data_IF_028849254429
#
_entry.id   IF_028849254429
#
_cell.length_a   1.000
_cell.length_b   1.000
_cell.length_c   1.000
_cell.angle_alpha   90.00
_cell.angle_beta   90.00
_cell.angle_gamma   90.00
#
_symmetry.space_group_name_H-M   'P 1'
#
loop_
_entity.id
_entity.type
_entity.pdbx_description
1 polymer ?
#
# COMPACT_ATOMS: atom_id res chain seq x y z
N UNK A 1 -14.61 -31.06 -7.02
CA UNK A 1 -14.19 -30.76 -8.61
C UNK A 1 -14.03 -28.96 -8.15
N UNK A 2 -15.15 -28.17 -7.44
CA UNK A 2 -15.21 -26.65 -7.31
C UNK A 2 -13.91 -26.35 -6.82
N UNK A 3 -12.99 -26.69 -6.29
CA UNK A 3 -11.87 -26.28 -5.13
C UNK A 3 -10.68 -26.45 -6.15
N UNK A 4 -10.64 -27.40 -7.11
CA UNK A 4 -9.62 -27.87 -8.21
C UNK A 4 -9.73 -26.22 -9.25
N UNK A 5 -10.79 -25.97 -9.24
CA UNK A 5 -11.05 -25.00 -10.47
C UNK A 5 -11.10 -23.44 -9.69
N UNK A 6 -11.54 -23.59 -8.90
CA UNK A 6 -10.61 -22.20 -7.69
C UNK A 6 -9.39 -22.04 -8.34
N UNK A 7 -8.57 -23.12 -7.53
CA UNK A 7 -7.17 -22.85 -7.59
C UNK A 7 -6.40 -22.50 -9.25
N UNK A 8 -7.12 -23.06 -10.20
CA UNK A 8 -6.53 -23.13 -11.43
C UNK A 8 -6.90 -21.52 -11.75
N UNK A 9 -7.74 -20.85 -11.54
CA UNK A 9 -8.06 -19.46 -11.86
C UNK A 9 -7.46 -18.48 -10.42
N UNK A 10 -6.87 -19.34 -9.32
CA UNK A 10 -6.26 -18.34 -8.56
C UNK A 10 -4.60 -18.22 -9.10
N UNK A 11 -4.25 -19.48 -9.49
CA UNK A 11 -2.52 -19.67 -10.12
C UNK A 11 -2.58 -18.59 -11.81
N UNK A 12 -3.72 -18.84 -12.22
CA UNK A 12 -3.63 -18.22 -13.65
C UNK A 12 -4.08 -16.48 -13.98
N UNK A 13 -4.59 -16.25 -12.51
CA UNK A 13 -4.62 -14.81 -12.65
C UNK A 13 -3.34 -14.35 -11.60
N UNK A 14 -2.49 -15.07 -10.77
CA UNK A 14 -1.31 -14.55 -10.32
C UNK A 14 -0.20 -14.63 -11.47
N UNK A 15 -0.09 -15.52 -12.96
CA UNK A 15 0.67 -15.52 -13.65
C UNK A 15 0.08 -14.45 -14.45
N UNK A 16 -1.08 -13.81 -15.04
CA UNK A 16 -1.29 -13.04 -15.88
C UNK A 16 -0.97 -11.45 -15.18
N UNK A 17 -1.08 -11.28 -14.23
CA UNK A 17 -0.49 -9.90 -13.26
C UNK A 17 0.95 -9.78 -13.52
N UNK A 18 1.58 -10.67 -13.27
CA UNK A 18 3.02 -10.99 -13.27
C UNK A 18 3.75 -10.60 -14.88
N UNK A 19 2.86 -11.07 -16.08
CA UNK A 19 2.80 -11.07 -17.74
C UNK A 19 2.88 -9.37 -17.78
N UNK A 20 1.51 -8.86 -16.85
CA UNK A 20 1.09 -7.45 -16.76
C UNK A 20 2.08 -6.64 -16.56
N UNK A 21 3.41 -6.94 -15.68
CA UNK A 21 4.10 -6.44 -15.13
C UNK A 21 4.28 -5.96 -13.39
N UNK A 22 3.07 -6.82 -12.70
CA UNK A 22 3.22 -7.37 -11.24
C UNK A 22 4.42 -8.02 -10.79
N UNK A 23 5.61 -7.16 -9.93
CA UNK A 23 6.18 -7.99 -9.16
C UNK A 23 5.56 -8.90 -8.28
N UNK A 24 4.82 -8.55 -7.57
CA UNK A 24 4.06 -9.52 -6.61
C UNK A 24 2.62 -9.38 -6.43
N UNK A 25 1.81 -10.52 -6.35
CA UNK A 25 0.41 -10.54 -6.61
C UNK A 25 0.05 -11.82 -5.30
N UNK A 26 -1.79 -11.22 -4.35
CA UNK A 26 -2.04 -11.86 -3.72
C UNK A 26 -3.31 -11.65 -3.49
N UNK A 27 -4.09 -12.53 -2.98
CA UNK A 27 -5.55 -12.42 -2.60
C UNK A 27 -6.00 -12.55 -1.09
N UNK A 28 -6.83 -12.11 -0.82
CA UNK A 28 -7.41 -11.71 1.00
C UNK A 28 -8.72 -11.50 0.55
N UNK A 29 -9.58 -12.34 1.04
CA UNK A 29 -11.04 -11.99 1.56
C UNK A 29 -11.56 -10.82 1.82
N UNK A 30 -12.32 -10.66 1.75
CA UNK A 30 -13.41 -8.98 2.06
C UNK A 30 -13.76 -9.36 3.81
N UNK A 31 -14.31 -10.20 4.03
CA UNK A 31 -14.33 -10.63 5.26
C UNK A 31 -13.15 -10.33 6.15
N UNK A 32 -12.18 -11.49 6.13
CA UNK A 32 -10.82 -11.24 6.77
C UNK A 32 -10.56 -10.19 7.20
N UNK A 33 -10.38 -9.23 5.88
CA UNK A 33 -9.90 -7.74 5.76
C UNK A 33 -10.33 -6.85 6.49
N UNK A 34 -11.62 -6.98 6.45
CA UNK A 34 -12.70 -5.89 7.55
C UNK A 34 -12.09 -6.20 8.77
N UNK A 35 -11.53 -7.27 9.37
CA UNK A 35 -10.98 -7.48 11.13
C UNK A 35 -9.91 -7.25 10.76
N UNK A 36 -9.21 -6.51 9.65
CA UNK A 36 -7.84 -6.34 10.10
C UNK A 36 -7.53 -4.88 11.00
N UNK A 37 -6.25 -4.82 11.38
CA UNK A 37 -5.81 -3.60 12.45
C UNK A 37 -6.26 -2.30 12.46
N UNK A 38 -6.12 -1.58 10.80
CA UNK A 38 -6.37 -0.44 10.34
C UNK A 38 -8.26 -0.41 10.54
N UNK A 39 -9.10 -1.30 10.19
CA UNK A 39 -10.26 -1.36 9.93
C UNK A 39 -10.96 -0.74 11.42
N UNK A 40 -10.42 -1.73 12.60
CA UNK A 40 -10.61 -1.72 13.94
C UNK A 40 -10.11 -0.09 14.53
N UNK A 41 -8.73 0.23 13.69
CA UNK A 41 -8.04 1.31 14.17
C UNK A 41 -8.67 2.93 13.88
N UNK A 42 -9.17 2.68 12.63
CA UNK A 42 -9.44 4.03 11.69
C UNK A 42 -10.64 4.47 12.67
N UNK A 43 -11.85 3.72 12.80
CA UNK A 43 -12.93 4.62 13.06
C UNK A 43 -12.63 5.46 14.25
N UNK A 44 -11.45 4.63 15.72
CA UNK A 44 -11.11 5.44 16.89
C UNK A 44 -10.00 7.03 16.86
N UNK A 45 -10.01 7.23 15.20
CA UNK A 45 -8.94 8.09 15.03
C UNK A 45 -9.59 9.46 15.09
N UNK A 46 -9.14 10.57 16.02
CA UNK A 46 -9.90 11.97 16.36
C UNK A 46 -9.84 12.37 15.03
N UNK A 47 -9.43 12.20 13.58
CA UNK A 47 -9.94 12.80 12.43
C UNK A 47 -8.82 12.11 10.98
N UNK A 48 -9.36 11.81 9.79
CA UNK A 48 -9.01 11.28 8.83
C UNK A 48 -7.54 12.32 8.75
N UNK A 49 -7.34 13.04 9.08
CA UNK A 49 -5.93 14.37 8.80
C UNK A 49 -4.93 13.40 9.56
N UNK A 50 -5.17 13.05 10.75
CA UNK A 50 -4.52 12.71 12.18
C UNK A 50 -3.72 11.65 11.67
N UNK A 51 -3.75 10.73 11.08
CA UNK A 51 -2.84 9.09 10.71
C UNK A 51 -3.06 8.48 9.22
N UNK A 52 -4.45 8.48 8.88
CA UNK A 52 -4.51 7.39 7.82
C UNK A 52 -4.58 8.22 6.07
N UNK A 53 -4.11 9.45 6.43
CA UNK A 53 -3.99 9.59 4.68
C UNK A 53 -4.19 10.83 4.02
N UNK A 54 -5.16 11.52 4.70
CA UNK A 54 -5.86 12.73 4.20
C UNK A 54 -6.24 13.79 5.24
N UNK A 55 -6.35 15.20 4.47
CA UNK A 55 -6.55 16.23 4.70
C UNK A 55 -7.91 16.73 4.44
N UNK A 56 -8.64 15.47 3.30
CA UNK A 56 -9.84 16.04 2.87
C UNK A 56 -11.19 14.75 2.62
N UNK A 57 -11.98 14.63 3.85
CA UNK A 57 -12.99 13.52 3.23
C UNK A 57 -13.79 14.48 2.77
N UNK A 58 -13.39 14.75 1.64
CA UNK A 58 -14.91 15.63 0.54
C UNK A 58 -16.46 14.87 0.62
N UNK A 59 -16.34 13.24 0.62
CA UNK A 59 -17.13 12.28 0.09
C UNK A 59 -17.64 12.06 1.43
N UNK A 60 -18.22 12.48 2.58
CA UNK A 60 -18.36 12.35 3.66
C UNK A 60 -18.63 11.15 4.35
N UNK A 61 -17.54 10.36 4.07
CA UNK A 61 -16.98 8.41 4.17
C UNK A 61 -16.16 8.75 5.93
N UNK A 62 -17.22 8.11 6.69
CA UNK A 62 -16.72 7.91 7.94
C UNK A 62 -15.20 7.39 8.24
N UNK A 63 -14.32 7.25 9.31
CA UNK A 63 -13.27 6.90 8.98
C UNK A 63 -13.23 5.47 9.48
N UNK A 64 -12.53 4.72 8.77
CA UNK A 64 -12.58 2.77 8.36
C UNK A 64 -13.75 2.41 7.43
N UNK A 65 -14.20 3.69 6.52
CA UNK A 65 -15.29 3.11 5.65
C UNK A 65 -14.46 2.48 4.72
N UNK A 66 -14.89 1.77 3.86
CA UNK A 66 -14.11 1.52 2.18
C UNK A 66 -15.56 1.55 1.68
N UNK A 67 -15.71 2.19 0.44
CA UNK A 67 -16.68 1.84 -0.46
C UNK A 67 -16.43 0.41 -1.36
N UNK A 68 -17.58 -0.57 -0.82
CA UNK A 68 -17.28 -1.99 -0.99
C UNK A 68 -18.40 -2.18 -2.10
N UNK A 69 -17.56 -1.97 -3.28
CA UNK A 69 -18.72 -3.16 -4.10
C UNK A 69 -19.45 -4.35 -3.50
N UNK A 70 -20.80 -4.10 -3.90
CA UNK A 70 -21.58 -5.45 -3.47
C UNK A 70 -21.71 -6.32 -3.38
N UNK A 71 -21.03 -6.90 -4.56
CA UNK A 71 -20.89 -8.14 -4.99
C UNK A 71 -18.97 -9.08 -4.57
N UNK A 72 -18.66 -7.57 -4.18
CA UNK A 72 -17.04 -8.15 -3.66
C UNK A 72 -16.87 -9.06 -2.63
N UNK A 73 -15.89 -10.36 -3.01
CA UNK A 73 -15.69 -11.53 -1.89
C UNK A 73 -14.26 -11.53 -1.95
N UNK A 74 -13.67 -11.26 -2.79
CA UNK A 74 -11.78 -11.61 -3.08
C UNK A 74 -11.54 -9.96 -3.15
N UNK A 75 -10.55 -9.44 -2.53
CA UNK A 75 -9.38 -8.42 -2.55
C UNK A 75 -8.04 -8.89 -3.58
N UNK A 76 -7.77 -8.46 -4.86
CA UNK A 76 -6.23 -8.80 -5.46
C UNK A 76 -5.78 -7.84 -4.93
N UNK A 77 -4.53 -7.73 -4.37
CA UNK A 77 -3.29 -7.23 -4.09
C UNK A 77 -2.14 -7.09 -5.66
N UNK A 78 -1.69 -5.87 -5.83
CA UNK A 78 -0.99 -6.48 -6.86
C UNK A 78 0.70 -5.13 -6.18
N UNK A 79 1.71 -5.42 -6.20
CA UNK A 79 2.44 -4.78 -5.83
C UNK A 79 3.62 -4.71 -7.20
N UNK A 80 4.10 -3.83 -7.36
CA UNK A 80 5.62 -3.12 -8.22
C UNK A 80 6.31 -2.84 -7.69
N UNK A 81 7.89 -3.50 -7.63
CA UNK A 81 9.19 -3.25 -6.82
C UNK A 81 9.48 -1.91 -7.39
N UNK A 82 10.22 -0.56 -6.51
CA UNK A 82 10.89 0.47 -7.12
C UNK A 82 12.31 0.72 -6.53
N UNK A 83 12.79 -0.08 -7.15
CA UNK A 83 14.34 -0.67 -6.30
C UNK A 83 15.12 1.14 -6.47
N UNK A 84 15.97 0.70 -5.42
CA UNK A 84 16.89 2.34 -5.17
C UNK A 84 17.35 2.61 -6.14
N UNK A 85 18.37 1.93 -7.10
CA UNK A 85 18.83 2.21 -8.44
C UNK A 85 17.94 2.68 -9.47
N UNK A 86 16.93 3.19 -9.55
CA UNK A 86 15.61 3.62 -9.99
C UNK A 86 15.11 4.41 -9.30
N UNK A 87 15.47 5.57 -8.86
CA UNK A 87 14.61 6.87 -8.14
C UNK A 87 13.47 7.25 -8.53
N UNK A 88 14.13 7.35 -9.79
CA UNK A 88 12.99 7.76 -10.91
C UNK A 88 11.12 6.93 -10.77
N UNK A 89 11.23 6.12 -10.48
CA UNK A 89 10.23 5.60 -10.58
C UNK A 89 9.27 5.84 -9.19
N UNK A 90 10.05 6.95 -8.30
CA UNK A 90 8.86 7.60 -7.02
C UNK A 90 9.14 9.31 -7.42
N UNK A 91 9.56 9.44 -8.30
CA UNK A 91 9.35 11.14 -8.79
C UNK A 91 8.15 11.67 -9.40
N UNK A 92 7.85 12.63 -8.57
CA UNK A 92 6.04 13.11 -8.95
C UNK A 92 6.35 14.07 -9.39
N UNK A 93 5.74 14.66 -11.23
CA UNK A 93 5.70 15.30 -11.81
C UNK A 93 4.70 16.30 -11.86
N UNK A 94 4.61 17.27 -10.89
CA UNK A 94 3.74 17.94 -10.25
C UNK A 94 2.42 17.39 -9.51
N UNK A 95 1.36 17.03 -10.38
CA UNK A 95 -0.02 16.41 -10.25
C UNK A 95 0.16 15.00 -11.14
N UNK A 96 0.96 15.18 -11.62
CA UNK A 96 1.15 13.12 -12.02
C UNK A 96 1.28 12.55 -11.63
N UNK A 97 1.17 11.31 -11.61
CA UNK A 97 1.71 10.32 -10.63
C UNK A 97 3.00 9.71 -11.43
N UNK A 98 3.60 9.17 -10.01
CA UNK A 98 5.24 8.63 -10.73
C UNK A 98 5.22 7.09 -11.32
N UNK A 99 6.42 6.98 -12.17
CA UNK A 99 6.23 5.76 -12.97
C UNK A 99 5.71 4.60 -12.26
N UNK A 100 6.03 4.56 -11.17
CA UNK A 100 5.45 3.25 -10.32
C UNK A 100 4.22 3.27 -10.00
N UNK A 101 3.74 4.36 -9.98
CA UNK A 101 2.13 4.12 -10.07
C UNK A 101 1.46 3.89 -11.33
N UNK A 102 2.16 4.73 -12.63
CA UNK A 102 1.97 4.24 -13.40
C UNK A 102 1.57 2.54 -14.47
N UNK A 103 2.49 1.68 -13.90
CA UNK A 103 3.07 1.12 -14.26
C UNK A 103 2.10 -0.38 -13.57
N UNK A 104 1.66 -0.12 -11.72
CA UNK A 104 0.75 -0.18 -11.15
C UNK A 104 -0.76 -0.11 -11.89
N UNK A 105 -1.12 1.07 -12.35
CA UNK A 105 -2.47 1.72 -13.66
C UNK A 105 -2.23 0.65 -14.30
N UNK A 106 -1.47 0.51 -15.17
CA UNK A 106 -1.50 -0.34 -16.31
C UNK A 106 -1.97 -1.69 -15.89
N UNK A 107 -1.15 -2.27 -14.99
CA UNK A 107 -1.77 -3.75 -14.22
C UNK A 107 -3.16 -4.19 -14.64
N UNK A 108 -3.47 -3.20 -13.23
CA UNK A 108 -4.74 -2.99 -12.86
C UNK A 108 -6.04 -2.84 -14.29
N UNK A 109 -5.68 -2.27 -14.92
CA UNK A 109 -6.23 -1.40 -15.96
C UNK A 109 -6.28 -3.21 -16.87
N UNK A 110 -5.41 -3.43 -16.94
CA UNK A 110 -5.18 -5.03 -18.01
C UNK A 110 -6.04 -6.36 -17.13
N UNK A 111 -5.63 -6.40 -15.89
CA UNK A 111 -6.75 -7.31 -15.32
C UNK A 111 -8.35 -7.35 -15.35
N UNK A 112 -8.34 -6.05 -15.03
CA UNK A 112 -10.02 -5.75 -15.07
C UNK A 112 -10.76 -5.52 -16.38
N UNK A 113 -9.86 -5.80 -17.80
CA UNK A 113 -10.29 -5.75 -19.12
C UNK A 113 -9.91 -7.51 -19.11
N UNK A 114 -8.74 -8.21 -18.93
CA UNK A 114 -8.77 -9.48 -19.36
C UNK A 114 -9.77 -10.30 -17.92
N UNK A 115 -9.97 -10.16 -17.12
CA UNK A 115 -10.42 -11.54 -15.73
C UNK A 115 -11.59 -11.45 -16.12
N UNK A 116 -12.73 -10.35 -16.59
CA UNK A 116 -14.18 -10.36 -16.98
C UNK A 116 -14.16 -11.05 -18.56
N UNK A 117 -13.48 -11.19 -19.27
CA UNK A 117 -13.12 -11.72 -20.20
C UNK A 117 -12.82 -13.15 -20.56
N UNK A 118 -11.87 -13.57 -19.91
CA UNK A 118 -11.35 -14.83 -19.57
C UNK A 118 -12.45 -15.75 -18.85
N UNK A 119 -12.43 -15.54 -17.78
CA UNK A 119 -13.40 -15.89 -16.63
C UNK A 119 -15.20 -15.93 -16.56
N UNK A 120 -15.52 -14.46 -16.88
CA UNK A 120 -16.74 -14.29 -16.57
C UNK A 120 -16.77 -13.32 -15.43
N UNK A 121 -15.85 -13.70 -14.42
CA UNK A 121 -15.67 -12.82 -12.84
C UNK A 121 -16.17 -11.29 -13.19
N UNK A 122 -16.76 -10.63 -12.31
CA UNK A 122 -16.99 -9.33 -11.78
C UNK A 122 -15.73 -8.57 -11.53
N UNK A 123 -15.10 -8.04 -11.67
CA UNK A 123 -14.10 -7.02 -11.66
C UNK A 123 -14.03 -5.59 -10.71
N UNK A 124 -14.08 -4.84 -9.76
CA UNK A 124 -14.60 -3.90 -9.40
C UNK A 124 -12.99 -2.85 -9.31
N UNK A 125 -12.80 -1.95 -9.14
CA UNK A 125 -11.99 -1.02 -8.90
C UNK A 125 -12.39 -0.23 -7.40
N UNK A 126 -11.22 -0.46 -6.82
CA UNK A 126 -11.22 0.32 -5.30
C UNK A 126 -10.07 1.85 -5.62
N UNK A 127 -11.18 2.84 -5.59
CA UNK A 127 -10.33 4.00 -4.81
C UNK A 127 -9.13 3.91 -4.67
N UNK A 128 -7.83 4.43 -5.05
CA UNK A 128 -6.56 4.30 -4.52
C UNK A 128 -6.28 4.88 -2.70
N UNK A 129 -6.95 5.99 -2.60
CA UNK A 129 -7.42 6.64 -1.28
C UNK A 129 -8.18 6.26 -0.69
N UNK A 130 -7.78 6.02 0.60
CA UNK A 130 -8.84 5.32 2.04
C UNK A 130 -9.96 6.46 1.72
N UNK A 131 -9.53 7.79 1.63
CA UNK A 131 -10.26 8.87 2.25
C UNK A 131 -11.45 9.22 0.76
N UNK A 132 -11.25 8.40 0.05
CA UNK A 132 -12.55 8.17 -1.25
C UNK A 132 -12.47 6.64 -0.94
N UNK A 133 -12.98 6.22 0.23
CA UNK A 133 -13.56 5.21 0.09
C UNK A 133 -12.46 3.67 -0.59
N UNK A 134 -11.10 3.89 -0.59
CA UNK A 134 -10.48 2.82 -1.16
C UNK A 134 -9.97 1.85 0.21
N UNK A 135 -9.83 0.70 -0.01
CA UNK A 135 -9.07 0.17 0.61
C UNK A 135 -7.48 0.34 1.65
N UNK A 136 -7.59 -0.09 2.93
CA UNK A 136 -6.00 -0.13 3.76
C UNK A 136 -4.97 -0.82 3.07
N UNK A 137 -4.41 -0.31 2.11
CA UNK A 137 -3.39 -1.01 1.14
C UNK A 137 -2.36 -2.25 2.07
N UNK A 138 -1.90 -1.56 2.73
CA UNK A 138 -0.91 -2.16 3.82
C UNK A 138 -1.99 -3.18 4.30
N UNK A 139 -2.73 -3.46 5.09
CA UNK A 139 -3.64 -4.48 6.00
C UNK A 139 -3.54 -5.53 4.48
N UNK A 140 -3.94 -5.39 3.31
CA UNK A 140 -4.71 -5.79 2.26
C UNK A 140 -3.16 -6.73 1.71
N UNK A 141 -2.29 -6.22 1.97
CA UNK A 141 -1.03 -6.89 1.64
C UNK A 141 -0.51 -7.72 2.75
N UNK A 142 -0.83 -7.35 3.58
CA UNK A 142 0.04 -8.46 4.82
C UNK A 142 -1.73 -9.69 4.97
N UNK A 143 -2.52 -9.22 4.41
CA UNK A 143 -3.90 -10.22 4.79
C UNK A 143 -3.52 -10.77 3.52
N UNK A 144 -3.09 -10.57 2.48
CA UNK A 144 -2.67 -11.35 0.96
C UNK A 144 -1.14 -12.36 1.35
N UNK A 145 -1.04 -12.11 1.99
CA UNK A 145 0.43 -12.70 2.19
C UNK A 145 1.61 -12.26 1.66
N UNK A 146 1.62 -10.81 1.45
CA UNK A 146 2.75 -10.54 0.67
C UNK A 146 3.72 -10.14 1.19
N UNK A 147 3.71 -9.59 2.74
CA UNK A 147 4.50 -8.83 3.80
C UNK A 147 4.43 -9.06 5.08
N UNK A 148 4.42 -8.14 5.91
CA UNK A 148 4.16 -7.77 6.79
C UNK A 148 4.44 -5.98 7.17
N UNK A 149 3.45 -5.71 8.44
CA UNK A 149 4.52 -3.96 8.42
C UNK A 149 5.52 -4.30 9.29
N UNK A 150 6.41 -3.40 9.35
CA UNK A 150 7.49 -3.13 9.88
C UNK A 150 7.74 -1.78 10.89
N UNK A 151 8.70 -1.66 11.37
CA UNK A 151 8.81 -0.67 12.17
C UNK A 151 8.88 0.49 12.03
N UNK A 152 9.00 0.52 10.56
CA UNK A 152 8.88 2.24 9.69
C UNK A 152 7.35 2.35 9.44
N UNK A 153 6.34 1.42 9.47
CA UNK A 153 4.83 1.61 9.32
C UNK A 153 4.51 1.56 7.96
N UNK A 154 5.80 0.41 7.18
CA UNK A 154 5.16 0.65 5.53
C UNK A 154 5.09 -1.16 5.43
N UNK A 155 4.51 -2.09 4.58
CA UNK A 155 5.13 -3.17 4.19
C UNK A 155 6.24 -3.62 3.76
N UNK A 156 6.81 -4.47 4.73
CA UNK A 156 7.75 -5.01 4.20
C UNK A 156 8.09 -6.35 4.03
N UNK A 157 8.01 -6.80 2.56
CA UNK A 157 8.07 -7.91 1.83
C UNK A 157 9.54 -8.75 1.99
N UNK A 158 9.57 -9.82 1.84
CA UNK A 158 10.65 -11.05 1.79
C UNK A 158 11.63 -10.27 1.13
N UNK A 159 10.97 -10.37 -0.28
CA UNK A 159 11.84 -10.34 -1.66
C UNK A 159 12.80 -8.98 -1.64
N UNK A 160 11.54 -7.49 -1.58
CA UNK A 160 11.88 -6.25 -1.95
C UNK A 160 11.95 -5.31 -0.84
N UNK A 161 11.80 -6.11 0.62
CA UNK A 161 11.59 -5.32 1.23
C UNK A 161 10.30 -3.75 1.46
N UNK A 162 10.88 -2.80 1.60
CA UNK A 162 9.56 -1.99 2.27
C UNK A 162 9.41 -1.38 0.43
N UNK A 163 10.53 -1.85 -0.47
CA UNK A 163 9.91 -1.16 -1.79
C UNK A 163 9.81 -1.45 -2.70
N UNK A 164 8.58 -1.62 -2.29
CA UNK A 164 6.91 -1.84 -2.81
C UNK A 164 6.03 -0.86 -3.38
N UNK A 165 5.71 -0.96 -4.35
CA UNK A 165 3.80 0.30 -4.47
C UNK A 165 2.64 -0.79 -4.76
N UNK A 166 2.10 -0.12 -4.29
CA UNK A 166 0.43 -1.05 -3.73
C UNK A 166 -0.45 -0.60 -4.69
N UNK A 167 -1.57 -1.59 -5.26
CA UNK A 167 -2.89 -1.18 -5.54
C UNK A 167 -3.27 -2.90 -5.05
N UNK A 168 -5.12 -2.61 -5.96
CA UNK A 168 -6.09 -3.43 -5.08
C UNK A 168 -7.27 -3.42 -6.89
N UNK A 169 -7.55 -4.62 -6.56
CA UNK A 169 -9.03 -4.33 -6.85
C UNK A 169 -9.68 -5.86 -5.98
N UNK A 170 -11.43 -5.49 -6.35
CA UNK A 170 -12.02 -6.54 -5.78
C UNK A 170 -12.37 -7.75 -6.96
N UNK A 171 -12.47 -8.67 -7.03
CA UNK A 171 -13.12 -9.91 -7.38
C UNK A 171 -14.91 -10.16 -6.54
N UNK A 172 -15.87 -10.64 -7.34
CA UNK A 172 -17.05 -11.64 -7.32
C UNK A 172 -17.26 -12.80 -6.91
N UNK A 173 -15.98 -13.31 -7.21
CA UNK A 173 -15.95 -15.07 -6.77
C UNK A 173 -14.70 -14.83 -5.41
N UNK A 174 -14.84 -16.02 -4.74
CA UNK A 174 -13.89 -16.03 -3.54
C UNK A 174 -12.98 -17.08 -3.88
N UNK A 175 -11.51 -16.77 -3.70
CA UNK A 175 -10.18 -17.29 -4.07
C UNK A 175 -9.65 -17.19 -2.38
N UNK A 176 -8.63 -18.67 -3.07
CA UNK A 176 -7.94 -18.73 -1.71
C UNK A 176 -7.14 -17.42 -1.02
N UNK A 177 -7.59 -17.22 0.56
CA UNK A 177 -7.13 -16.02 1.21
C UNK A 177 -5.77 -17.01 2.05
N UNK A 178 -4.81 -16.61 2.02
CA UNK A 178 -3.60 -17.35 2.87
C UNK A 178 -3.43 -16.87 4.21
N UNK A 179 -3.46 -15.64 4.07
CA UNK A 179 -3.41 -14.71 5.61
C UNK A 179 -2.39 -14.39 5.53
N UNK A 180 -1.54 -13.65 6.80
CA UNK A 180 0.27 -13.26 6.99
C UNK A 180 0.46 -14.04 6.82
N UNK A 181 2.07 -13.97 6.61
CA UNK A 181 2.61 -14.82 6.68
C UNK A 181 3.98 -14.92 7.67
N UNK A 182 4.44 -16.06 8.07
CA UNK A 182 5.29 -16.04 9.56
C UNK A 182 6.75 -15.75 8.95
N UNK A 183 6.73 -14.19 8.56
CA UNK A 183 7.68 -13.79 8.39
C UNK A 183 7.20 -12.15 9.39
N UNK A 184 8.80 -11.67 9.99
CA UNK A 184 8.69 -10.90 10.98
C UNK A 184 9.99 -10.07 10.43
N UNK A 185 9.85 -9.00 9.70
CA UNK A 185 11.20 -8.11 9.61
C UNK A 185 11.83 -7.27 10.40
N UNK A 186 11.30 -7.47 11.59
CA UNK A 186 11.36 -6.05 13.05
C UNK A 186 12.25 -7.21 13.76
N UNK A 187 12.04 -8.47 13.46
CA UNK A 187 12.82 -9.20 14.58
C UNK A 187 14.44 -9.34 14.54
N UNK A 188 15.19 -8.52 15.71
CA UNK A 188 16.42 -8.63 15.65
C UNK A 188 16.82 -7.16 14.90
N UNK A 189 16.04 -6.20 14.30
CA UNK A 189 16.28 -5.16 14.14
C UNK A 189 16.95 -3.62 14.34
N UNK A 190 17.66 -3.19 14.54
CA UNK A 190 18.27 -1.63 14.92
C UNK A 190 17.26 -0.87 14.55
N UNK A 191 16.09 -1.02 14.03
CA UNK A 191 15.56 -0.12 13.64
C UNK A 191 16.15 1.13 13.29
N UNK A 192 16.80 0.72 11.96
CA UNK A 192 17.75 2.27 11.35
C UNK A 192 17.07 2.96 10.74
N UNK A 193 15.85 2.22 10.07
CA UNK A 193 14.22 3.27 9.27
C UNK A 193 13.75 3.92 10.47
N UNK A 194 13.96 3.78 11.62
CA UNK A 194 13.36 5.34 12.32
C UNK A 194 14.89 6.13 12.67
N UNK A 195 15.83 5.79 12.72
CA UNK A 195 17.45 6.88 12.97
C UNK A 195 17.17 7.75 11.54
N UNK A 196 16.70 6.91 10.43
CA UNK A 196 16.98 7.66 9.04
C UNK A 196 15.74 8.43 8.91
N UNK A 197 14.49 8.57 9.93
CA UNK A 197 13.54 9.83 10.09
C UNK A 197 14.26 11.70 10.05
N UNK A 198 14.39 12.35 9.43
CA UNK A 198 14.64 13.69 9.03
C UNK A 198 14.04 14.74 10.07
N UNK A 199 12.20 13.97 10.27
CA UNK A 199 11.45 14.60 10.96
C UNK A 199 11.27 13.53 12.95
N UNK A 200 11.99 12.71 12.63
CA UNK A 200 11.94 12.18 14.20
C UNK A 200 10.07 11.68 14.25
N UNK A 201 9.79 11.35 13.57
CA UNK A 201 8.19 11.05 13.54
C UNK A 201 8.02 9.47 14.41
N UNK A 202 9.15 8.72 14.78
CA UNK A 202 9.09 7.57 15.13
C UNK A 202 9.84 7.94 17.29
N UNK A 203 10.00 9.23 17.00
CA UNK A 203 10.16 9.58 18.70
C UNK A 203 9.18 8.89 19.81
N UNK A 204 8.44 9.36 19.58
CA UNK A 204 7.00 9.61 20.80
C UNK A 204 5.77 8.31 20.25
N UNK A 205 5.81 7.50 21.47
CA UNK A 205 4.54 6.62 21.46
C UNK A 205 3.22 7.79 21.41
N UNK A 206 2.92 7.78 20.61
CA UNK A 206 1.49 8.66 20.07
C UNK A 206 0.04 7.80 20.33
N UNK A 207 0.00 6.65 19.75
CA UNK A 207 -0.97 5.35 20.34
C UNK A 207 -0.53 4.12 21.23
N UNK A 208 -1.77 4.16 21.88
CA UNK A 208 -1.80 3.21 22.86
C UNK A 208 -2.77 1.91 23.11
N UNK A 209 -2.42 1.02 23.36
CA UNK A 209 -3.08 -0.07 22.91
C UNK A 209 -4.24 -0.10 23.82
N UNK A 210 -4.56 0.56 24.74
CA UNK A 210 -5.57 0.56 25.75
C UNK A 210 -6.87 1.18 25.26
N UNK A 211 -6.45 2.35 24.37
CA UNK A 211 -6.96 3.27 24.09
C UNK A 211 -7.75 2.52 22.28
N UNK A 212 -7.19 2.06 21.82
CA UNK A 212 -7.36 1.83 20.33
C UNK A 212 -8.08 0.13 20.27
N UNK A 213 -8.05 -0.49 21.56
CA UNK A 213 -8.33 -2.14 21.92
C UNK A 213 -7.93 -2.82 20.99
N UNK A 214 -6.05 -2.73 20.92
CA UNK A 214 -5.46 -3.93 19.57
C UNK A 214 -4.02 -3.53 20.05
N UNK A 215 -3.25 -4.39 19.62
CA UNK A 215 -2.00 -4.50 19.74
C UNK A 215 -0.95 -4.18 18.69
N UNK A 216 -1.51 -4.52 17.67
CA UNK A 216 -1.10 -3.76 16.46
C UNK A 216 -1.01 -2.29 16.30
N UNK A 217 -0.08 -1.27 16.30
CA UNK A 217 -0.13 0.29 16.32
C UNK A 217 0.62 0.79 15.10
N UNK A 218 0.41 2.18 14.67
CA UNK A 218 1.43 2.36 13.71
C UNK A 218 2.86 2.60 13.95
N UNK A 219 3.17 2.03 13.51
CA UNK A 219 4.80 1.72 13.41
C UNK A 219 5.10 0.65 14.39
N UNK A 220 3.91 -0.51 14.36
CA UNK A 220 4.00 -1.52 15.39
C UNK A 220 3.97 -0.83 16.94
N UNK A 221 4.46 -0.58 17.33
CA UNK A 221 4.19 0.23 19.12
C UNK A 221 3.42 1.39 19.35
N UNK A 222 2.93 1.90 18.20
CA UNK A 222 2.23 3.43 18.52
C UNK A 222 3.01 4.69 18.18
N UNK A 223 4.25 4.31 17.72
CA UNK A 223 5.39 5.62 17.45
C UNK A 223 5.26 6.38 16.25
N UNK A 224 4.52 5.77 15.24
CA UNK A 224 4.57 6.20 13.71
C UNK A 224 3.74 7.45 14.07
N UNK A 225 4.31 8.46 13.91
CA UNK A 225 3.18 9.51 14.07
C UNK A 225 2.85 10.52 12.60
N UNK A 226 2.44 10.11 11.64
CA UNK A 226 1.77 11.00 10.29
C UNK A 226 1.92 12.18 10.19
N UNK A 227 1.22 13.07 11.13
CA UNK A 227 1.52 14.70 10.66
C UNK A 227 2.89 15.09 11.09
N UNK A 228 3.95 14.29 11.38
CA UNK A 228 5.25 14.65 11.27
C UNK A 228 5.95 13.88 10.43
N UNK A 229 5.30 12.60 9.83
CA UNK A 229 6.13 12.47 8.72
C UNK A 229 5.70 13.78 7.49
N UNK A 230 4.39 14.16 7.59
CA UNK A 230 4.04 14.74 6.77
C UNK A 230 4.33 16.40 6.46
N UNK A 231 4.99 16.86 7.63
CA UNK A 231 6.42 18.25 7.51
C UNK A 231 7.39 18.04 6.82
N UNK A 232 7.95 16.68 6.55
CA UNK A 232 8.41 16.21 5.69
C UNK A 232 8.28 16.29 4.29
N UNK A 233 7.08 15.84 3.90
CA UNK A 233 6.31 15.92 2.18
C UNK A 233 5.91 17.13 1.97
N UNK A 234 5.97 17.74 2.66
CA UNK A 234 5.60 19.45 2.79
C UNK A 234 6.97 20.24 2.23
N UNK A 235 8.05 19.79 3.30
CA UNK A 235 9.45 20.61 2.72
C UNK A 235 9.81 19.61 1.84
N UNK A 236 9.56 18.50 1.25
CA UNK A 236 10.38 17.69 -0.33
C UNK A 236 9.39 19.00 -1.39
N UNK A 237 8.46 19.13 -1.26
CA UNK A 237 7.35 19.95 -2.06
C UNK A 237 7.92 21.14 -2.54
N UNK A 238 8.05 21.95 -1.28
CA UNK A 238 8.78 23.57 -1.10
C UNK A 238 9.32 23.54 -2.18
N UNK A 239 10.26 22.80 -1.58
CA UNK A 239 11.93 22.94 -2.31
C UNK A 239 11.96 22.47 -3.87
N UNK A 240 10.90 21.86 -4.02
CA UNK A 240 10.99 21.03 -5.70
C UNK A 240 10.99 21.98 -6.32
N UNK A 241 12.19 21.68 -7.71
CA UNK A 241 11.83 23.21 -8.51
C UNK A 241 11.38 22.61 -9.89
N UNK A 242 10.90 23.46 -10.77
CA UNK A 242 10.50 23.43 -12.40
C UNK A 242 11.77 22.88 -12.97
N UNK A 243 11.79 21.71 -13.93
CA UNK A 243 12.68 21.53 -14.55
C UNK A 243 12.12 20.32 -15.95
N UNK A 244 13.34 21.00 -16.95
CA UNK A 244 12.59 20.18 -18.24
C UNK A 244 12.68 18.49 -18.04
N UNK A 245 11.81 18.18 -18.30
CA UNK A 245 11.60 16.47 -18.10
C UNK A 245 10.90 15.96 -19.57
N UNK A 246 11.74 14.48 -19.96
CA UNK A 246 11.59 13.90 -21.14
C UNK A 246 9.65 13.45 -21.01
N UNK A 247 8.97 14.21 -22.15
CA UNK A 247 7.98 13.41 -22.39
C UNK A 247 6.69 14.96 -21.62
N UNK A 248 7.56 16.13 -21.32
CA UNK A 248 6.17 17.50 -21.20
C UNK A 248 7.06 18.18 -22.09
N UNK A 249 5.82 19.01 -22.47
CA UNK A 249 6.07 19.89 -23.46
C UNK A 249 6.75 21.18 -22.88
N UNK A 250 6.86 21.41 -21.44
CA UNK A 250 7.21 22.64 -20.54
C UNK A 250 7.64 21.70 -19.11
N UNK A 251 8.49 22.88 -18.79
CA UNK A 251 8.92 22.44 -16.71
C UNK A 251 7.83 21.90 -16.10
N UNK A 252 8.20 21.11 -15.98
CA UNK A 252 7.29 20.68 -14.54
C UNK A 252 8.63 20.09 -13.58
N UNK A 253 7.33 21.01 -12.01
CA UNK A 253 7.78 20.83 -10.54
C UNK A 253 8.01 19.11 -10.80
N UNK A 254 9.31 19.08 -10.41
CA UNK A 254 9.93 17.63 -9.85
C UNK A 254 9.75 17.91 -8.34
N UNK A 255 9.14 16.24 -8.09
CA UNK A 255 9.06 16.48 -6.50
C UNK A 255 9.19 15.06 -5.91
N UNK A 256 10.64 14.60 -5.24
CA UNK A 256 10.93 13.59 -5.28
C UNK A 256 10.75 13.63 -3.02
N UNK A 257 9.83 13.05 -3.17
CA UNK A 257 9.56 12.99 -1.40
C UNK A 257 10.58 11.69 -0.71
N UNK A 258 10.36 12.35 0.15
CA UNK A 258 11.53 11.83 1.61
C UNK A 258 11.23 10.02 1.43
N UNK A 259 12.42 9.11 1.46
CA UNK A 259 12.49 7.75 1.12
C UNK A 259 13.29 6.81 2.45
N UNK A 260 13.74 8.30 3.32
CA UNK A 260 14.74 7.74 4.66
C UNK A 260 14.29 6.47 5.50
N UNK A 261 13.07 5.95 5.89
CA UNK A 261 12.91 4.94 6.55
C UNK A 261 12.50 4.38 5.73
N UNK A 262 12.28 4.11 3.87
CA UNK A 262 12.17 2.95 3.37
C UNK A 262 13.49 2.09 2.74
N UNK A 263 14.67 3.30 2.58
CA UNK A 263 15.90 3.13 2.17
C UNK A 263 16.61 3.10 3.44
N UNK A 264 17.04 2.86 4.40
CA UNK A 264 17.35 2.39 5.39
C UNK A 264 17.16 0.69 5.51
N UNK A 265 15.70 0.75 5.19
CA UNK A 265 15.71 -0.87 5.93
C UNK A 265 16.56 -1.99 5.11
N UNK A 266 17.48 -2.88 5.35
CA UNK A 266 18.40 -4.17 4.80
C UNK A 266 17.41 -5.32 4.36
N UNK A 267 15.89 -5.02 4.44
CA UNK A 267 15.50 -6.47 4.20
C UNK A 267 15.15 -5.94 2.26
N UNK A 268 15.42 -7.37 1.93
CA UNK A 268 15.17 -6.72 0.31
C UNK A 268 16.34 -6.24 -0.57
N UNK A 269 17.46 -6.21 0.41
CA UNK A 269 18.06 -5.44 -0.60
C UNK A 269 19.60 -6.77 -1.31
N UNK A 270 20.18 -6.49 -2.38
CA UNK A 270 21.00 -7.61 -3.04
C UNK A 270 22.34 -7.30 -1.71
N UNK A 271 22.27 -8.63 -1.45
CA UNK A 271 24.04 -9.54 -0.65
C UNK A 271 25.16 -8.70 -0.70
#
# INVERSE_FOLDING_TARGET
>A
MASKKILAISSTLLTEAKELGADLVGFTSVKDLKKSPSFTFAPKMPGIADGIGTRENKLGIEPGEVLWPEKAKTVMVIAVHHPEDKPEMDWWFGRVDPPGNRVLAKVVKGLCEWIPEKFGIGVFHLPYHVEKGGTYLKDSAVMAGLGMIGKNNIVVTPEYGPRVRLRALTLDVELPSPGPISFDPSTGCAAGCRQACPQSAFDKKVYASGKYGQKILPGRDGSFYRPVCNKQMDLDNEVAKEQDVEGFDKPIKLIKYCRGCELSCPVGKPV
#
